data_IF_424062808848
#
_entry.id   IF_424062808848
#
_cell.length_a   1.000
_cell.length_b   1.000
_cell.length_c   1.000
_cell.angle_alpha   90.00
_cell.angle_beta   90.00
_cell.angle_gamma   90.00
#
_symmetry.space_group_name_H-M   'P 1'
#
loop_
_entity.id
_entity.type
_entity.pdbx_description
1 polymer ?
#
# COMPACT_ATOMS: atom_id res chain seq x y z
N UNK A 1 54.30 4.06 -6.96
CA UNK A 1 53.48 2.69 -6.81
C UNK A 1 52.35 3.26 -6.21
N UNK A 2 52.12 4.35 -5.24
CA UNK A 2 51.45 4.76 -4.56
C UNK A 2 49.71 5.12 -4.78
N UNK A 3 50.23 5.92 -6.08
CA UNK A 3 49.41 6.33 -6.96
C UNK A 3 48.45 5.79 -7.87
N UNK A 4 48.68 4.79 -8.55
CA UNK A 4 47.38 3.96 -8.84
C UNK A 4 46.77 2.86 -8.29
N UNK A 5 47.36 2.73 -7.16
CA UNK A 5 46.40 2.24 -6.03
C UNK A 5 45.35 3.23 -5.51
N UNK A 6 45.64 4.63 -5.17
CA UNK A 6 44.86 5.38 -4.63
C UNK A 6 43.84 5.78 -6.10
N UNK A 7 44.28 5.62 -7.18
CA UNK A 7 42.97 5.74 -8.43
C UNK A 7 42.28 4.36 -8.54
N UNK A 8 42.98 3.47 -8.15
CA UNK A 8 41.15 2.30 -8.32
C UNK A 8 40.87 2.15 -6.85
N UNK A 9 40.77 3.06 -5.37
CA UNK A 9 40.40 2.87 -4.70
C UNK A 9 38.79 3.78 -5.04
N UNK A 10 39.49 4.97 -5.44
CA UNK A 10 38.70 5.84 -5.93
C UNK A 10 37.09 5.79 -6.71
N UNK A 11 38.49 4.75 -7.83
CA UNK A 11 37.34 3.78 -8.86
C UNK A 11 36.16 2.99 -8.14
N UNK A 12 36.57 2.09 -7.08
CA UNK A 12 35.92 1.45 -6.46
C UNK A 12 34.93 2.11 -5.25
N UNK A 13 35.47 2.81 -4.36
CA UNK A 13 34.98 3.78 -4.04
C UNK A 13 33.34 4.90 -4.52
N UNK A 14 33.46 5.29 -5.92
CA UNK A 14 33.05 5.76 -6.31
C UNK A 14 31.62 4.68 -7.49
N UNK A 15 32.31 3.49 -7.59
CA UNK A 15 31.11 2.28 -7.79
C UNK A 15 30.18 2.24 -6.58
N UNK A 16 30.38 1.75 -5.62
CA UNK A 16 29.64 1.78 -4.50
C UNK A 16 28.75 2.80 -4.20
N UNK A 17 29.03 3.95 -4.14
CA UNK A 17 28.24 5.16 -4.37
C UNK A 17 27.19 5.05 -5.42
N UNK A 18 27.66 4.40 -6.62
CA UNK A 18 26.44 4.39 -7.64
C UNK A 18 25.26 3.43 -7.28
N UNK A 19 26.35 2.19 -7.05
CA UNK A 19 25.49 0.59 -6.88
C UNK A 19 24.53 1.18 -5.75
N UNK A 20 24.99 1.92 -4.60
CA UNK A 20 23.98 1.96 -3.35
C UNK A 20 22.90 3.05 -3.44
N UNK A 21 22.97 4.38 -4.29
CA UNK A 21 22.77 5.33 -4.90
C UNK A 21 21.38 4.90 -5.72
N UNK A 22 21.52 4.24 -6.82
CA UNK A 22 20.76 4.03 -7.72
C UNK A 22 19.60 2.65 -7.32
N UNK A 23 20.12 1.45 -6.03
CA UNK A 23 19.91 0.77 -6.14
C UNK A 23 17.85 0.84 -5.39
N UNK A 24 18.14 2.35 -4.65
CA UNK A 24 16.62 2.40 -3.99
C UNK A 24 15.94 2.92 -4.71
N UNK A 25 16.48 3.81 -5.81
CA UNK A 25 15.35 4.53 -7.07
C UNK A 25 14.65 3.43 -8.08
N UNK A 26 15.85 3.07 -8.43
CA UNK A 26 15.44 1.40 -9.27
C UNK A 26 14.50 0.59 -8.77
N UNK A 27 14.29 0.07 -7.25
CA UNK A 27 13.67 -0.68 -6.82
C UNK A 27 12.43 -0.35 -6.43
N UNK A 28 12.37 1.35 -6.05
CA UNK A 28 10.78 1.97 -5.89
C UNK A 28 10.53 2.18 -7.73
N UNK A 29 11.30 2.61 -8.27
CA UNK A 29 10.65 2.71 -10.14
C UNK A 29 9.71 1.31 -10.13
N UNK A 30 10.46 0.08 -9.67
CA UNK A 30 10.40 -1.67 -9.92
C UNK A 30 8.86 -1.90 -9.63
N UNK A 31 9.25 -1.62 -8.15
CA UNK A 31 7.98 -1.95 -6.98
C UNK A 31 7.15 -1.19 -7.23
N UNK A 32 6.83 -0.07 -7.29
CA UNK A 32 5.63 1.15 -7.09
C UNK A 32 6.61 2.28 -6.23
N UNK A 33 6.32 3.50 -6.93
CA UNK A 33 6.70 4.80 -5.85
C UNK A 33 5.52 4.76 -4.83
N UNK A 34 6.43 4.81 -3.43
CA UNK A 34 5.61 4.99 -2.40
C UNK A 34 4.62 6.45 -2.08
N UNK A 35 3.88 6.98 -2.97
CA UNK A 35 3.39 7.64 -2.95
C UNK A 35 2.09 8.01 -2.06
N UNK A 36 1.68 6.76 -1.15
CA UNK A 36 0.37 6.39 -0.51
C UNK A 36 0.91 5.94 0.94
N UNK A 37 0.71 7.02 1.84
CA UNK A 37 0.89 6.64 3.54
C UNK A 37 0.41 5.03 3.93
N UNK A 38 1.05 4.87 4.95
CA UNK A 38 0.71 3.58 5.53
C UNK A 38 -0.80 3.33 5.85
N UNK A 39 -1.43 4.48 6.57
CA UNK A 39 -2.68 5.24 6.74
C UNK A 39 -3.60 4.54 5.57
N UNK A 40 -3.23 5.30 4.08
CA UNK A 40 -4.24 5.21 3.01
C UNK A 40 -3.49 3.95 2.70
N UNK A 41 -2.51 3.04 2.47
CA UNK A 41 -3.12 1.99 2.21
C UNK A 41 -3.88 0.81 2.45
N UNK A 42 -3.01 1.04 4.32
CA UNK A 42 -4.21 -0.15 5.01
C UNK A 42 -5.69 0.33 4.37
N UNK A 43 -5.97 1.43 4.43
CA UNK A 43 -7.53 2.09 4.22
C UNK A 43 -7.70 1.74 2.08
N UNK A 44 -7.27 1.95 1.58
CA UNK A 44 -7.20 0.89 -0.10
C UNK A 44 -7.25 -0.72 0.40
N UNK A 45 -6.22 -1.27 0.91
CA UNK A 45 -6.45 -2.67 1.16
C UNK A 45 -8.10 -3.28 1.56
N UNK A 46 -8.25 -1.99 2.31
CA UNK A 46 -9.69 -2.18 3.49
C UNK A 46 -10.58 -2.54 2.12
N UNK A 47 -10.77 -1.26 1.73
CA UNK A 47 -11.74 -0.96 0.61
C UNK A 47 -11.64 -1.97 -0.60
N UNK A 48 -10.54 -2.85 -0.99
CA UNK A 48 -10.35 -3.95 -2.03
C UNK A 48 -10.89 -5.02 -1.12
N UNK A 49 -10.85 -5.76 0.18
CA UNK A 49 -11.12 -6.76 0.77
C UNK A 49 -12.24 -6.74 1.50
N UNK A 50 -13.18 -5.95 1.10
CA UNK A 50 -14.40 -5.54 1.89
C UNK A 50 -15.51 -4.76 0.15
N UNK A 51 -14.63 -4.85 -0.66
CA UNK A 51 -15.83 -4.17 -2.11
C UNK A 51 -16.55 -2.93 -1.38
N UNK A 52 -15.86 -2.39 -0.87
CA UNK A 52 -16.31 -1.04 -0.32
C UNK A 52 -15.73 0.17 0.09
N UNK A 53 -15.86 0.78 -1.21
CA UNK A 53 -15.21 2.23 -1.24
C UNK A 53 -14.93 3.31 0.31
N UNK A 54 -15.99 3.31 0.96
CA UNK A 54 -16.41 3.88 2.23
C UNK A 54 -15.56 4.08 3.36
N UNK A 55 -14.85 2.57 3.11
CA UNK A 55 -13.64 2.24 4.81
C UNK A 55 -12.77 2.87 4.75
N UNK A 56 -12.42 3.22 5.98
CA UNK A 56 -11.58 3.60 6.41
C UNK A 56 -10.68 3.15 7.27
N UNK A 57 -9.16 3.31 7.46
CA UNK A 57 -8.39 2.14 8.18
C UNK A 57 -8.29 3.19 9.58
N UNK A 58 -8.49 2.66 10.98
CA UNK A 58 -8.71 3.65 12.02
C UNK A 58 -6.97 3.15 12.41
N UNK A 59 -6.10 4.25 12.96
CA UNK A 59 -4.80 3.59 13.18
C UNK A 59 -4.92 5.43 14.89
N UNK A 60 -4.31 4.91 15.88
CA UNK A 60 -3.82 3.61 16.29
C UNK A 60 -5.39 2.60 16.36
N UNK A 61 -4.96 1.42 15.83
CA UNK A 61 -5.71 0.07 16.33
C UNK A 61 -6.65 0.07 17.47
N UNK A 62 -7.76 0.14 18.04
CA UNK A 62 -8.44 0.16 18.87
C UNK A 62 -7.48 -0.96 20.28
N UNK A 63 -7.28 -0.81 20.96
CA UNK A 63 -6.73 -2.11 22.17
C UNK A 63 -7.79 -2.52 22.44
N UNK A 64 -8.95 -2.13 22.63
CA UNK A 64 -10.11 -3.28 22.53
C UNK A 64 -10.29 -4.42 22.16
N UNK A 65 -10.06 -4.52 21.22
CA UNK A 65 -10.31 -5.66 20.09
C UNK A 65 -9.62 -7.32 20.31
N UNK A 66 -10.32 -8.49 19.61
CA UNK A 66 -10.07 -9.74 20.22
C UNK A 66 -8.34 -9.87 20.83
N UNK A 67 -7.96 -10.48 21.53
CA UNK A 67 -8.86 -11.27 22.76
C UNK A 67 -9.01 -10.13 23.83
N UNK A 68 -9.02 -9.21 24.09
CA UNK A 68 -9.33 -8.30 25.40
C UNK A 68 -10.76 -8.12 25.40
N UNK A 69 -11.76 -8.69 24.87
CA UNK A 69 -13.14 -8.60 24.57
C UNK A 69 -14.25 -7.45 24.07
N UNK A 70 -13.37 -7.06 22.69
CA UNK A 70 -14.34 -6.07 22.46
C UNK A 70 -14.85 -6.83 20.71
N UNK A 71 -15.35 -6.32 19.76
CA UNK A 71 -15.73 -6.64 18.19
C UNK A 71 -14.42 -7.14 17.39
N UNK A 72 -14.42 -7.83 16.79
CA UNK A 72 -13.15 -8.47 15.64
C UNK A 72 -13.20 -7.03 14.70
N UNK A 73 -12.44 -7.64 13.71
CA UNK A 73 -11.90 -6.57 12.98
C UNK A 73 -13.16 -6.06 11.43
N UNK A 74 -13.81 -7.42 11.78
CA UNK A 74 -14.67 -7.55 10.57
C UNK A 74 -16.18 -7.37 10.90
N UNK A 75 -16.53 -7.16 12.42
CA UNK A 75 -17.74 -7.14 12.74
C UNK A 75 -18.78 -6.14 12.13
N UNK A 76 -19.86 -6.97 11.57
CA UNK A 76 -20.83 -6.12 11.16
C UNK A 76 -20.45 -5.38 9.24
N UNK A 77 -19.52 -6.29 9.23
CA UNK A 77 -19.39 -6.20 7.60
C UNK A 77 -19.69 -7.59 6.55
N UNK A 78 -20.37 -6.43 5.83
CA UNK A 78 -21.40 -7.83 5.05
C UNK A 78 -20.50 -7.12 3.31
N UNK A 79 -20.43 -6.49 2.95
CA UNK A 79 -20.07 -6.33 1.58
C UNK A 79 -18.80 -7.04 0.91
N UNK A 80 -18.28 -7.89 1.88
CA UNK A 80 -17.32 -8.96 1.07
C UNK A 80 -17.91 -9.98 0.10
N UNK A 81 -16.95 -9.68 -1.18
CA UNK A 81 -17.95 -11.12 -1.79
C UNK A 81 -16.98 -12.39 -1.94
N UNK A 82 -15.67 -12.53 -1.29
CA UNK A 82 -14.67 -13.87 -1.40
C UNK A 82 -15.86 -14.91 -0.43
N UNK A 83 -15.30 -16.22 -1.05
CA UNK A 83 -16.48 -17.68 -0.60
C UNK A 83 -15.90 -18.14 0.48
N UNK A 84 -16.63 -17.60 1.51
CA UNK A 84 -16.61 -18.13 3.05
C UNK A 84 -16.59 -19.55 2.57
N UNK A 85 -16.22 -20.80 3.75
CA UNK A 85 -16.10 -21.72 4.10
C UNK A 85 -14.77 -22.54 5.09
N UNK A 86 -14.74 -24.07 4.90
CA UNK A 86 -13.36 -24.39 5.55
C UNK A 86 -12.52 -24.03 4.76
N UNK A 87 -12.06 -23.18 3.82
CA UNK A 87 -10.96 -22.45 3.14
C UNK A 87 -11.59 -21.58 2.28
N UNK A 88 -11.61 -20.51 3.07
CA UNK A 88 -11.90 -19.16 2.09
C UNK A 88 -10.89 -19.19 0.81
N UNK A 89 -12.20 -18.56 -0.11
CA UNK A 89 -11.07 -18.14 -1.33
C UNK A 89 -11.45 -16.88 -1.45
N UNK A 90 -10.33 -15.98 -1.82
CA UNK A 90 -10.52 -14.26 -2.15
C UNK A 90 -10.93 -14.49 -3.59
N UNK A 91 -12.10 -13.67 -3.45
CA UNK A 91 -12.79 -13.36 -5.08
C UNK A 91 -12.03 -11.68 -5.53
N UNK A 92 -11.03 -11.27 -5.03
CA UNK A 92 -10.43 -10.44 -5.68
C UNK A 92 -9.09 -10.62 -6.09
N UNK A 93 -8.90 -10.28 -7.45
CA UNK A 93 -7.30 -10.64 -7.89
C UNK A 93 -6.29 -10.12 -6.87
N UNK A 94 -5.18 -10.91 -7.23
CA UNK A 94 -4.08 -10.48 -6.48
C UNK A 94 -3.72 -9.51 -6.83
N UNK A 95 -3.56 -8.30 -5.83
CA UNK A 95 -3.59 -6.71 -6.23
C UNK A 95 -1.74 -6.31 -5.75
N UNK A 96 -1.12 -5.79 -6.97
CA UNK A 96 0.43 -5.17 -6.65
C UNK A 96 0.38 -3.98 -6.56
N UNK A 97 1.40 -3.17 -5.09
CA UNK A 97 1.28 -1.66 -4.75
C UNK A 97 0.89 -1.00 -6.43
N UNK A 98 1.54 -0.98 -7.04
CA UNK A 98 1.68 -0.41 -7.97
C UNK A 98 -0.08 -0.26 -8.60
N UNK A 99 -0.78 -1.48 -8.42
CA UNK A 99 -2.03 -0.88 -9.11
C UNK A 99 -3.17 -0.62 -8.38
N UNK A 100 -2.86 -0.86 -6.21
CA UNK A 100 -3.42 -0.33 -5.44
C UNK A 100 -3.46 1.52 -5.73
N UNK A 101 -2.36 1.96 -6.02
CA UNK A 101 -1.78 3.57 -6.21
C UNK A 101 -3.00 3.90 -7.35
N UNK A 102 -2.89 3.18 -8.47
CA UNK A 102 -3.97 3.40 -9.40
C UNK A 102 -5.29 3.43 -9.61
N UNK A 103 -5.94 2.53 -8.64
CA UNK A 103 -7.49 2.23 -8.30
C UNK A 103 -7.79 3.56 -7.14
N UNK A 104 -6.72 3.32 -6.34
CA UNK A 104 -6.93 4.98 -5.61
C UNK A 104 -6.70 6.23 -6.37
N UNK A 105 -5.90 6.31 -7.03
CA UNK A 105 -6.10 7.75 -8.46
C UNK A 105 -7.35 7.90 -8.87
N UNK A 106 -7.36 6.84 -9.54
CA UNK A 106 -8.64 6.73 -10.15
C UNK A 106 -9.75 6.53 -9.28
N UNK A 107 -10.25 6.78 -8.64
CA UNK A 107 -11.25 6.72 -7.21
C UNK A 107 -11.44 8.20 -6.73
N UNK A 108 -10.40 8.72 -6.26
CA UNK A 108 -10.40 10.03 -6.19
C UNK A 108 -10.76 10.92 -7.61
N UNK A 109 -9.99 11.16 -8.66
CA UNK A 109 -10.25 11.50 -10.16
C UNK A 109 -11.84 11.29 -10.40
N UNK A 110 -12.51 10.11 -10.06
CA UNK A 110 -13.83 9.87 -10.14
C UNK A 110 -14.89 11.10 -9.36
N UNK A 111 -14.27 10.61 -7.81
CA UNK A 111 -15.14 11.72 -6.97
C UNK A 111 -14.47 13.10 -7.15
N UNK A 112 -13.53 13.71 -7.39
CA UNK A 112 -13.28 14.99 -8.27
C UNK A 112 -14.26 15.01 -9.06
N UNK A 113 -14.90 14.49 -10.18
CA UNK A 113 -16.08 14.76 -11.25
C UNK A 113 -17.18 14.64 -10.58
N UNK A 114 -17.42 13.72 -10.03
CA UNK A 114 -18.99 14.06 -9.11
C UNK A 114 -19.31 15.20 -8.73
N UNK A 115 -20.56 16.12 -8.87
CA UNK A 115 -21.09 17.21 -8.94
C UNK A 115 -20.87 16.49 -7.06
N UNK A 116 -20.98 17.42 -5.91
CA UNK A 116 -21.31 17.69 -5.17
C UNK A 116 -23.08 17.41 -4.59
N UNK A 117 -23.88 15.99 -4.14
CA UNK A 117 -24.95 16.33 -4.49
C UNK A 117 -24.71 16.46 -3.13
N UNK A 118 -25.92 17.69 -2.80
CA UNK A 118 -26.03 18.31 -1.57
C UNK A 118 -27.11 17.49 -0.55
N UNK A 119 -26.16 16.90 0.33
CA UNK A 119 -26.54 16.45 1.86
C UNK A 119 -28.03 17.06 1.88
N UNK A 120 -28.92 16.28 2.19
CA UNK A 120 -30.34 17.37 2.56
C UNK A 120 -30.81 17.21 4.28
#
# INVERSE_FOLDING_TARGET
MHKWLRRALFVCLFGLVIEGSLTVPVIAVWYGWPTLSLTEICSELLKVRYSNDTLECTQPYPLGGPPFGGAPEAAGQHTAKDDWGVQPHPRYNRIGFRELVKIHDERIARQAKAPSIPKP
#
